data_IF_914472573089
#
_entry.id   IF_914472573089
#
_cell.length_a   1.000
_cell.length_b   1.000
_cell.length_c   1.000
_cell.angle_alpha   90.00
_cell.angle_beta   90.00
_cell.angle_gamma   90.00
#
_symmetry.space_group_name_H-M   'P 1'
#
loop_
_entity.id
_entity.type
_entity.pdbx_description
1 polymer ?
#
# COMPACT_ATOMS: atom_id res chain seq x y z
N UNK A 1 2.02 -15.44 -0.60
CA UNK A 1 2.35 -14.36 0.91
C UNK A 1 2.49 -13.26 0.31
N UNK A 2 1.93 -12.17 -0.23
CA UNK A 2 2.15 -11.24 -0.93
C UNK A 2 2.58 -9.92 -0.32
N UNK A 3 3.88 -9.51 -0.13
CA UNK A 3 4.22 -8.21 -0.21
C UNK A 3 3.98 -6.76 -1.21
N UNK A 4 3.13 -6.11 0.21
CA UNK A 4 2.66 -4.76 -0.77
C UNK A 4 3.60 -3.27 -0.15
N UNK A 5 3.62 -3.00 -1.35
CA UNK A 5 4.36 -1.23 -1.25
C UNK A 5 3.42 -0.12 -1.62
N UNK A 6 3.56 1.25 -0.51
CA UNK A 6 2.47 2.09 -0.67
C UNK A 6 3.44 3.41 -0.38
N UNK A 7 2.38 4.28 -0.38
CA UNK A 7 3.00 5.65 -0.20
C UNK A 7 1.83 6.06 0.62
N UNK A 8 2.36 6.80 1.88
CA UNK A 8 1.91 7.26 3.07
C UNK A 8 2.29 8.97 3.24
N UNK A 9 1.57 9.37 3.88
CA UNK A 9 1.60 10.88 4.05
C UNK A 9 1.87 11.56 5.98
N UNK A 10 1.93 12.65 6.06
CA UNK A 10 1.67 12.19 7.67
C UNK A 10 0.57 12.85 7.90
N UNK A 11 0.29 12.21 8.94
CA UNK A 11 -1.35 11.65 9.70
C UNK A 11 -2.70 12.59 9.65
N UNK A 12 -2.58 13.92 9.94
CA UNK A 12 -3.04 15.14 9.36
C UNK A 12 -2.97 16.05 8.36
N UNK A 13 -2.29 15.31 6.59
CA UNK A 13 -2.69 15.72 5.71
C UNK A 13 -3.79 16.04 5.01
N UNK A 14 -4.37 17.73 5.03
CA UNK A 14 -5.30 17.64 4.66
C UNK A 14 -6.11 16.95 3.32
N UNK A 15 -7.67 16.55 3.09
CA UNK A 15 -8.24 15.28 2.43
C UNK A 15 -7.84 16.48 0.88
N UNK A 16 -8.06 17.05 0.62
CA UNK A 16 -7.58 17.59 -1.25
C UNK A 16 -6.42 17.42 -1.11
N UNK A 17 -5.66 17.11 -0.71
CA UNK A 17 -4.49 16.71 -1.03
C UNK A 17 -3.72 15.15 -1.22
N UNK A 18 -4.78 14.37 -0.23
CA UNK A 18 -4.40 13.01 -0.24
C UNK A 18 -5.50 12.35 -1.49
N UNK A 19 -6.33 13.08 -1.38
CA UNK A 19 -7.54 12.53 -3.25
C UNK A 19 -6.17 13.23 -4.59
N UNK A 20 -5.49 14.21 -4.56
CA UNK A 20 -4.87 14.74 -5.66
C UNK A 20 -3.80 13.26 -5.84
N UNK A 21 -2.83 13.04 -4.85
CA UNK A 21 -2.21 12.40 -4.80
C UNK A 21 -2.32 10.98 -5.32
N UNK A 22 -3.23 10.34 -4.68
CA UNK A 22 -3.73 9.40 -5.19
C UNK A 22 -4.43 9.60 -6.55
N UNK A 23 -5.11 10.20 -7.40
CA UNK A 23 -5.69 10.72 -8.55
C UNK A 23 -4.10 10.06 -9.45
N UNK A 24 -3.06 11.45 -9.24
CA UNK A 24 -2.01 11.22 -9.90
C UNK A 24 -0.99 9.62 -9.80
N UNK A 25 -1.31 9.57 -8.46
CA UNK A 25 -0.84 7.57 -8.77
C UNK A 25 -0.79 6.90 -9.39
N UNK A 26 -2.61 6.81 -9.47
CA UNK A 26 -3.52 6.00 -9.67
C UNK A 26 -3.23 5.84 -11.62
N UNK A 27 -3.50 7.32 -11.97
CA UNK A 27 -3.18 7.37 -13.27
C UNK A 27 -1.33 7.01 -14.05
N UNK A 28 -0.36 7.45 -13.08
CA UNK A 28 0.89 6.72 -13.03
C UNK A 28 0.96 5.56 -13.41
N UNK A 29 0.37 4.82 -12.62
CA UNK A 29 0.02 3.40 -12.76
C UNK A 29 -0.55 2.55 -13.50
N UNK A 30 -1.81 3.31 -14.16
CA UNK A 30 -2.83 3.28 -15.02
C UNK A 30 -1.20 2.83 -16.67
N UNK A 31 -0.83 3.77 -16.66
CA UNK A 31 -0.31 3.86 -18.04
C UNK A 31 0.78 2.62 -18.24
N UNK A 32 0.85 2.15 -19.72
CA UNK A 32 1.08 0.62 -20.41
C UNK A 32 2.43 0.74 -19.98
N UNK A 33 3.13 1.75 -19.81
CA UNK A 33 4.40 1.14 -20.21
C UNK A 33 5.25 1.31 -18.52
N UNK A 34 4.64 1.95 -17.46
CA UNK A 34 4.58 1.55 -16.24
C UNK A 34 4.00 0.36 -16.22
N UNK A 35 3.15 -0.26 -16.39
CA UNK A 35 2.46 -1.59 -16.22
C UNK A 35 2.89 -2.58 -16.33
N UNK A 36 4.28 -2.35 -17.69
CA UNK A 36 4.83 -3.23 -18.40
C UNK A 36 6.45 -3.36 -17.90
N UNK A 37 6.56 -2.11 -17.23
CA UNK A 37 7.69 -2.42 -16.45
C UNK A 37 7.86 -2.54 -14.85
N UNK A 38 6.88 -2.85 -14.57
CA UNK A 38 6.23 -3.66 -13.36
C UNK A 38 6.35 -4.74 -13.28
N UNK A 39 5.36 -5.20 -14.24
CA UNK A 39 5.40 -6.90 -14.63
C UNK A 39 6.29 -7.36 -15.19
N UNK A 40 7.44 -6.56 -15.54
CA UNK A 40 9.19 -7.11 -15.42
C UNK A 40 9.25 -7.80 -14.64
N UNK A 41 9.23 -6.89 -13.62
CA UNK A 41 9.55 -7.60 -12.06
C UNK A 41 9.08 -8.14 -10.69
N UNK A 42 7.81 -8.70 -11.79
CA UNK A 42 6.68 -9.35 -10.94
C UNK A 42 6.19 -8.68 -9.84
N UNK A 43 5.62 -7.65 -10.16
CA UNK A 43 4.95 -6.64 -9.36
C UNK A 43 3.61 -6.21 -9.85
N UNK A 44 2.41 -6.21 -9.56
CA UNK A 44 1.22 -5.82 -9.94
C UNK A 44 1.15 -4.43 -9.39
N UNK A 45 0.84 -3.38 -10.27
CA UNK A 45 0.33 -2.29 -9.88
C UNK A 45 -0.97 -2.29 -9.35
N UNK A 46 -1.36 -1.50 -8.08
CA UNK A 46 -2.44 -1.40 -7.02
C UNK A 46 -2.71 0.09 -7.02
N UNK A 47 -3.54 0.44 -7.58
CA UNK A 47 -4.41 2.11 -7.61
C UNK A 47 -5.17 2.25 -6.97
N UNK A 48 -5.79 1.65 -6.29
CA UNK A 48 -6.80 1.04 -5.13
C UNK A 48 -7.23 3.08 -4.47
N UNK A 49 -8.22 2.86 -3.39
CA UNK A 49 -8.21 4.53 -3.01
C UNK A 49 -7.81 4.15 -1.41
N UNK A 50 -7.36 5.56 -0.91
CA UNK A 50 -6.84 5.87 -0.01
C UNK A 50 -7.65 4.98 1.46
N UNK A 51 -9.32 4.94 1.06
CA UNK A 51 -9.56 4.33 2.71
C UNK A 51 -9.44 2.57 1.96
N UNK A 52 -9.19 1.86 1.17
CA UNK A 52 -9.44 0.89 0.60
C UNK A 52 -7.93 0.06 1.24
N UNK A 53 -7.25 1.41 0.76
CA UNK A 53 -5.49 0.77 1.50
C UNK A 53 -5.16 0.82 2.90
N UNK A 54 -5.47 1.78 3.59
CA UNK A 54 -5.69 2.00 4.99
C UNK A 54 -6.59 0.94 5.44
N UNK A 55 -7.89 0.43 4.93
CA UNK A 55 -8.03 -0.93 5.47
C UNK A 55 -7.46 -2.16 5.55
N UNK A 56 -6.63 -2.35 4.37
CA UNK A 56 -5.52 -2.88 4.20
C UNK A 56 -4.03 -3.52 5.49
N UNK A 57 -3.97 -2.25 5.66
CA UNK A 57 -3.26 -1.87 5.98
C UNK A 57 -3.41 -2.21 7.95
N UNK A 58 -4.74 -1.47 8.12
CA UNK A 58 -5.58 -1.86 9.66
C UNK A 58 -5.78 -3.90 9.98
N UNK A 59 -5.91 -4.67 8.39
CA UNK A 59 -6.50 -5.93 8.44
C UNK A 59 -5.11 -6.62 8.83
N UNK A 60 -3.64 -6.06 8.06
CA UNK A 60 -2.58 -6.84 7.88
C UNK A 60 -1.88 -6.39 9.40
N UNK A 61 -1.86 -4.92 9.96
CA UNK A 61 -1.66 -5.18 11.09
C UNK A 61 -2.49 -5.83 12.35
N UNK A 62 -3.60 -6.10 12.02
CA UNK A 62 -4.50 -6.76 13.48
C UNK A 62 -3.51 -8.19 12.92
N UNK A 63 -3.56 -9.06 11.80
CA UNK A 63 -2.90 -10.20 11.52
C UNK A 63 -1.89 -10.34 11.67
N UNK A 64 -0.88 -9.63 11.82
CA UNK A 64 0.98 -10.24 12.35
C UNK A 64 1.12 -9.48 13.65
N UNK A 65 0.01 -8.78 14.20
CA UNK A 65 0.57 -8.75 15.37
C UNK A 65 -0.16 -10.24 16.01
N UNK A 66 -0.92 -10.69 16.22
CA UNK A 66 -1.46 -12.18 16.34
C UNK A 66 -0.18 -13.28 16.03
N UNK A 67 0.36 -13.36 14.88
CA UNK A 67 1.39 -14.09 15.03
C UNK A 67 2.54 -13.75 15.82
N UNK A 68 3.42 -12.14 15.44
CA UNK A 68 4.36 -12.01 16.30
C UNK A 68 4.00 -12.16 17.39
N UNK A 69 2.83 -12.06 18.51
CA UNK A 69 2.61 -12.44 19.74
C UNK A 69 2.68 -14.23 20.08
N UNK A 70 1.99 -14.81 19.06
CA UNK A 70 2.33 -15.91 19.08
C UNK A 70 3.37 -17.10 19.03
N UNK A 71 4.25 -16.22 18.25
CA UNK A 71 5.91 -17.13 18.01
C UNK A 71 6.19 -16.44 18.70
N UNK A 72 5.92 -15.04 19.96
CA UNK A 72 7.42 -14.96 20.81
C UNK A 72 8.36 -14.42 20.30
N UNK A 73 8.16 -13.71 19.10
CA UNK A 73 9.12 -12.76 18.42
C UNK A 73 9.27 -11.45 19.16
N UNK A 74 10.67 -11.53 19.29
CA UNK A 74 11.22 -9.76 20.04
C UNK A 74 12.08 -9.52 18.65
N UNK A 75 11.92 -7.88 18.21
CA UNK A 75 12.90 -7.17 17.62
C UNK A 75 14.38 -7.21 18.43
N UNK A 76 15.38 -7.53 17.95
CA UNK A 76 16.66 -7.50 18.74
C UNK A 76 17.25 -5.91 18.32
#
# INVERSE_FOLDING_TARGET
>A
MDSWVGVLAPARTPLPVIERLQREIAAVLADPAVKERYGVLGIEPVGNTPEQFAAQIREDLARWEKVVRQAGVKLE
#
